data_IF_051865745130
#
_entry.id   IF_051865745130
#
_cell.length_a   1.000
_cell.length_b   1.000
_cell.length_c   1.000
_cell.angle_alpha   90.00
_cell.angle_beta   90.00
_cell.angle_gamma   90.00
#
_symmetry.space_group_name_H-M   'P 1'
#
loop_
_entity.id
_entity.type
_entity.pdbx_description
1 polymer ?
#
# COMPACT_ATOMS: atom_id res chain seq x y z
N UNK A 1 -18.05 1.25 -5.81
CA UNK A 1 -18.69 2.39 -6.68
C UNK A 1 -17.93 4.06 -6.29
N UNK A 2 -17.51 4.07 -5.29
CA UNK A 2 -16.75 5.55 -5.22
C UNK A 2 -15.45 4.82 -4.24
N UNK A 3 -13.99 5.30 -4.79
CA UNK A 3 -13.40 4.88 -3.87
C UNK A 3 -12.15 4.46 -5.40
N UNK A 4 -11.87 5.69 -6.09
CA UNK A 4 -10.56 6.02 -6.86
C UNK A 4 -10.15 7.32 -7.27
N UNK A 5 -10.99 8.73 -6.54
CA UNK A 5 -10.61 9.64 -6.83
C UNK A 5 -9.36 11.02 -5.79
N UNK A 6 -8.79 9.93 -5.49
CA UNK A 6 -8.06 10.57 -4.55
C UNK A 6 -8.41 11.00 -3.29
N UNK A 7 -9.60 10.98 -2.66
CA UNK A 7 -10.60 12.08 -1.60
C UNK A 7 -9.88 11.13 -0.37
N UNK A 8 -8.87 11.74 0.39
CA UNK A 8 -8.86 11.08 1.58
C UNK A 8 -9.25 11.84 2.90
N UNK A 9 -9.01 12.06 3.88
CA UNK A 9 -9.58 12.92 5.15
C UNK A 9 -8.07 13.56 5.73
N UNK A 10 -8.11 14.72 5.62
CA UNK A 10 -7.45 15.74 6.24
C UNK A 10 -8.06 17.12 6.54
N UNK A 11 -8.40 17.64 7.69
CA UNK A 11 -8.49 19.10 7.78
C UNK A 11 -7.61 20.79 7.43
N UNK A 12 -8.28 21.52 6.52
CA UNK A 12 -7.51 22.53 6.21
C UNK A 12 -8.31 23.64 5.64
N UNK A 13 -8.28 24.61 6.32
CA UNK A 13 -9.59 25.84 5.80
C UNK A 13 -9.28 26.72 5.22
N UNK A 14 -8.04 26.55 4.03
CA UNK A 14 -7.64 26.68 2.79
C UNK A 14 -8.19 26.26 1.65
N UNK A 15 -8.89 25.18 2.02
CA UNK A 15 -9.46 24.41 0.92
C UNK A 15 -10.87 23.99 1.35
N UNK A 16 -11.45 24.31 2.40
CA UNK A 16 -12.58 24.09 2.91
C UNK A 16 -13.95 24.27 1.90
N UNK A 17 -13.74 25.43 0.71
CA UNK A 17 -14.89 25.86 -0.31
C UNK A 17 -14.71 25.37 -1.25
N UNK A 18 -13.50 24.61 -1.66
CA UNK A 18 -13.11 24.16 -2.74
C UNK A 18 -13.96 22.74 -3.24
N UNK A 19 -15.33 23.11 -4.23
CA UNK A 19 -15.88 22.60 -5.15
C UNK A 19 -15.86 21.91 -6.01
N UNK A 20 -16.19 21.26 -6.74
CA UNK A 20 -16.23 20.65 -8.06
C UNK A 20 -16.81 21.43 -9.01
N UNK A 21 -16.40 22.38 -9.88
CA UNK A 21 -16.78 23.21 -10.99
C UNK A 21 -17.97 22.87 -11.62
N UNK A 22 -18.94 23.40 -12.23
CA UNK A 22 -20.12 22.51 -12.92
C UNK A 22 -19.75 22.39 -14.19
N UNK A 23 -18.69 22.91 -14.82
CA UNK A 23 -18.49 22.18 -15.96
C UNK A 23 -16.35 22.31 -15.85
N UNK A 24 -16.23 20.64 -15.60
CA UNK A 24 -14.85 20.79 -16.03
C UNK A 24 -14.43 21.34 -17.34
N UNK A 25 -13.74 22.03 -17.80
CA UNK A 25 -12.89 22.91 -18.88
C UNK A 25 -12.45 21.88 -19.73
N UNK A 26 -12.36 20.49 -19.92
CA UNK A 26 -12.16 19.43 -20.32
C UNK A 26 -13.03 19.03 -21.78
N UNK A 27 -14.06 20.03 -21.84
CA UNK A 27 -14.71 19.47 -22.82
C UNK A 27 -15.07 21.31 -23.68
N UNK A 28 -14.23 21.38 -24.50
CA UNK A 28 -14.40 22.48 -26.09
C UNK A 28 -14.95 23.98 -25.52
N UNK A 29 -14.60 25.32 -25.99
CA UNK A 29 -15.10 26.49 -26.47
C UNK A 29 -14.21 27.17 -26.20
N UNK A 30 -14.26 27.97 -27.61
CA UNK A 30 -13.04 29.47 -27.46
C UNK A 30 -14.05 30.44 -26.80
N UNK A 31 -13.19 31.36 -26.06
CA UNK A 31 -13.52 32.83 -26.25
C UNK A 31 -14.36 33.43 -24.94
N UNK A 32 -13.75 33.76 -24.08
CA UNK A 32 -13.63 35.91 -24.03
C UNK A 32 -12.76 36.19 -22.49
N UNK A 33 -12.02 36.68 -23.02
CA UNK A 33 -11.51 37.53 -22.11
C UNK A 33 -12.51 38.42 -21.00
N UNK A 34 -12.65 38.40 -19.44
CA UNK A 34 -12.82 39.49 -18.72
C UNK A 34 -12.24 39.58 -17.26
N UNK A 35 -11.38 40.41 -17.59
CA UNK A 35 -11.07 41.14 -16.14
C UNK A 35 -12.06 40.62 -14.97
N UNK A 36 -11.29 40.57 -13.88
CA UNK A 36 -11.90 40.79 -12.41
C UNK A 36 -11.00 40.51 -11.27
N UNK A 37 -10.02 40.21 -10.78
CA UNK A 37 -10.24 39.76 -9.17
C UNK A 37 -10.87 40.89 -8.52
N UNK A 38 -11.71 40.68 -7.33
CA UNK A 38 -10.91 40.85 -5.94
C UNK A 38 -11.80 40.02 -4.92
N UNK A 39 -11.64 39.87 -3.37
CA UNK A 39 -10.82 39.80 -2.44
C UNK A 39 -10.54 38.79 -1.34
N UNK A 40 -9.43 38.70 -0.76
CA UNK A 40 -9.48 37.95 0.40
C UNK A 40 -10.39 38.41 1.99
N UNK A 41 -11.27 37.30 2.02
CA UNK A 41 -12.02 37.67 3.65
C UNK A 41 -11.23 37.43 4.66
N UNK A 42 -11.09 38.45 5.23
CA UNK A 42 -10.19 38.23 6.75
C UNK A 42 -11.39 37.39 7.39
N UNK A 43 -10.41 36.71 8.64
CA UNK A 43 -11.31 35.58 9.90
C UNK A 43 -12.68 36.37 10.26
N UNK A 44 -13.64 36.01 10.80
CA UNK A 44 -14.50 35.53 11.96
C UNK A 44 -16.00 35.54 11.35
N UNK A 45 -16.77 34.35 11.19
CA UNK A 45 -17.54 34.21 11.37
C UNK A 45 -18.58 32.87 11.48
N UNK A 46 -19.15 33.22 12.90
CA UNK A 46 -19.64 31.99 13.38
C UNK A 46 -21.11 31.66 12.35
N UNK A 47 -21.47 30.62 11.54
CA UNK A 47 -22.48 30.02 10.92
C UNK A 47 -22.72 28.70 11.45
N UNK A 48 -24.57 28.64 12.10
CA UNK A 48 -24.90 27.44 12.12
C UNK A 48 -25.57 26.52 11.54
N UNK A 49 -25.09 25.32 11.48
CA UNK A 49 -26.11 23.83 10.49
C UNK A 49 -27.31 24.39 10.43
N UNK A 50 -28.05 24.15 9.72
CA UNK A 50 -28.75 23.71 8.97
C UNK A 50 -29.38 22.31 8.06
N UNK A 51 -29.98 21.50 8.49
CA UNK A 51 -30.35 20.26 8.18
C UNK A 51 -31.56 20.30 6.81
N UNK A 52 -31.17 19.80 5.73
CA UNK A 52 -32.20 19.86 4.97
C UNK A 52 -32.65 18.62 4.57
N UNK A 53 -34.16 18.21 5.01
CA UNK A 53 -34.74 17.03 4.85
C UNK A 53 -35.02 16.40 3.41
N UNK A 54 -35.09 15.57 2.56
CA UNK A 54 -36.14 14.56 1.92
C UNK A 54 -35.14 13.80 0.60
N UNK A 55 -35.08 12.53 0.87
CA UNK A 55 -35.73 11.61 -0.11
C UNK A 55 -35.01 10.23 -0.38
N UNK A 56 -36.00 9.45 -0.05
CA UNK A 56 -35.79 7.86 -0.30
C UNK A 56 -34.81 7.16 -0.49
N UNK A 57 -34.49 6.86 -0.22
CA UNK A 57 -33.52 5.20 -0.66
C UNK A 57 -31.89 5.12 -0.83
N UNK A 58 -31.36 5.99 -0.24
CA UNK A 58 -30.13 6.29 -0.70
C UNK A 58 -29.40 6.16 1.59
N UNK A 59 -28.50 5.54 1.61
CA UNK A 59 -28.37 5.32 3.05
C UNK A 59 -27.22 6.87 2.94
N UNK A 60 -27.76 7.45 4.06
CA UNK A 60 -27.31 9.18 3.92
C UNK A 60 -25.70 9.03 4.21
N UNK A 61 -25.19 9.29 3.11
CA UNK A 61 -23.77 9.78 3.49
C UNK A 61 -23.19 10.77 3.90
N UNK A 62 -22.88 11.15 5.15
CA UNK A 62 -22.12 12.87 5.51
C UNK A 62 -21.52 13.64 4.48
N UNK A 63 -21.46 13.54 3.74
CA UNK A 63 -21.00 14.43 2.65
C UNK A 63 -22.05 15.20 1.66
N UNK A 64 -21.31 16.93 2.11
CA UNK A 64 -22.21 17.69 1.35
C UNK A 64 -21.91 18.16 0.00
N UNK A 65 -21.67 18.95 -0.70
CA UNK A 65 -21.57 19.05 -2.16
C UNK A 65 -20.30 18.80 -2.35
N UNK A 66 -20.10 18.06 -3.28
CA UNK A 66 -19.09 17.12 -4.10
C UNK A 66 -17.65 18.25 -4.70
N UNK A 67 -16.66 18.00 -3.55
CA UNK A 67 -15.39 18.18 -3.50
C UNK A 67 -14.84 18.24 -5.05
N UNK A 68 -13.88 19.00 -5.09
CA UNK A 68 -13.00 19.01 -6.07
C UNK A 68 -11.75 18.07 -5.97
N UNK A 69 -11.92 17.06 -6.86
CA UNK A 69 -11.28 15.65 -6.83
C UNK A 69 -9.81 15.79 -6.83
N UNK A 70 -9.03 14.90 -5.39
CA UNK A 70 -7.84 15.07 -5.00
C UNK A 70 -8.01 15.89 -3.60
N UNK A 71 -9.39 16.62 -3.54
CA UNK A 71 -9.02 17.17 -2.06
C UNK A 71 -10.09 15.92 -0.90
N UNK A 72 -9.93 16.01 0.05
CA UNK A 72 -9.77 14.99 0.91
C UNK A 72 -11.77 14.89 1.24
N UNK A 73 -12.33 13.76 1.13
CA UNK A 73 -14.06 13.69 1.51
C UNK A 73 -14.35 14.70 2.61
N UNK A 74 -13.54 14.32 3.73
CA UNK A 74 -13.51 14.94 5.24
C UNK A 74 -12.36 14.92 5.88
N UNK A 75 -12.59 16.18 6.28
CA UNK A 75 -11.54 16.92 7.20
C UNK A 75 -11.43 16.13 8.41
N UNK A 76 -10.32 15.18 8.90
CA UNK A 76 -10.10 14.46 9.97
C UNK A 76 -8.85 14.35 10.39
N UNK A 77 -8.28 14.39 11.47
CA UNK A 77 -6.89 13.48 11.75
C UNK A 77 -7.46 12.45 12.57
N UNK A 78 -6.79 11.59 11.99
CA UNK A 78 -6.57 10.13 12.20
C UNK A 78 -4.98 9.26 12.38
N UNK A 79 -5.08 8.39 13.05
CA UNK A 79 -3.84 7.67 13.48
C UNK A 79 -4.18 6.41 12.24
N UNK A 80 -5.67 5.79 12.08
CA UNK A 80 -6.19 4.89 11.20
C UNK A 80 -6.04 5.29 9.56
N UNK A 81 -4.96 5.60 8.92
CA UNK A 81 -4.32 5.48 7.58
C UNK A 81 -4.76 4.69 6.97
N UNK A 82 -5.40 4.08 5.89
CA UNK A 82 -5.20 2.92 4.93
C UNK A 82 -4.26 2.99 3.87
N UNK A 83 -3.58 1.90 3.72
CA UNK A 83 -2.40 1.81 2.79
C UNK A 83 -2.70 2.74 0.93
N UNK A 84 -4.45 2.47 0.49
CA UNK A 84 -4.63 3.75 -0.29
C UNK A 84 -4.20 5.23 -0.04
N UNK A 85 -4.17 5.70 0.67
CA UNK A 85 -3.66 7.03 1.44
C UNK A 85 -2.44 7.59 1.28
N UNK A 86 -1.74 6.06 1.87
CA UNK A 86 0.07 6.05 1.79
C UNK A 86 0.67 6.22 0.05
N UNK A 87 -0.07 5.63 -0.71
CA UNK A 87 0.30 4.94 -1.51
C UNK A 87 0.37 6.50 -3.09
N UNK A 88 -1.50 7.40 -2.87
CA UNK A 88 -1.27 8.74 -3.20
C UNK A 88 0.12 9.49 -2.82
N UNK A 89 0.66 9.60 -2.02
CA UNK A 89 1.68 9.91 -1.75
C UNK A 89 3.13 9.53 -1.77
N UNK A 90 3.16 8.39 -1.37
CA UNK A 90 4.25 7.65 -0.99
C UNK A 90 4.57 6.42 -2.47
N UNK A 91 5.08 6.80 -3.34
CA UNK A 91 5.17 5.87 -4.72
C UNK A 91 6.05 6.15 -5.61
N UNK A 92 7.38 7.38 -5.38
CA UNK A 92 7.68 7.57 -6.00
C UNK A 92 9.46 6.84 -6.14
N UNK A 93 9.89 6.78 -7.55
CA UNK A 93 11.10 6.14 -7.62
C UNK A 93 12.16 7.32 -7.68
N UNK A 94 13.15 7.23 -6.87
CA UNK A 94 14.31 6.06 -7.34
C UNK A 94 14.41 5.59 -5.43
N UNK A 95 13.54 6.09 -4.46
CA UNK A 95 14.51 5.91 -3.19
C UNK A 95 13.87 5.35 -2.50
N UNK A 96 12.16 5.12 -2.50
CA UNK A 96 11.64 3.70 -1.81
C UNK A 96 10.69 3.38 -2.82
N UNK A 97 10.88 2.42 -3.62
CA UNK A 97 9.40 2.07 -4.42
C UNK A 97 8.00 1.22 -3.67
N UNK A 98 7.59 1.97 -2.62
CA UNK A 98 6.92 0.65 -2.12
C UNK A 98 5.46 -0.03 -2.20
N UNK A 99 5.06 0.16 -3.64
CA UNK A 99 4.24 -0.86 -4.00
C UNK A 99 4.74 -1.93 -4.00
N UNK A 100 6.26 -2.42 -4.05
CA UNK A 100 6.56 -3.34 -3.75
C UNK A 100 5.53 -4.52 -2.66
N UNK A 101 5.47 -3.73 -1.47
CA UNK A 101 4.34 -3.84 -0.55
C UNK A 101 3.52 -4.91 -1.10
N UNK A 102 2.70 -4.30 -1.99
CA UNK A 102 1.29 -4.50 -2.35
C UNK A 102 1.22 -5.56 -3.83
N UNK A 103 2.73 -6.12 -4.05
CA UNK A 103 3.19 -6.54 -5.09
C UNK A 103 2.79 -5.96 -6.48
N UNK A 104 2.99 -4.83 -6.35
CA UNK A 104 3.30 -3.94 -8.17
C UNK A 104 4.37 -3.53 -8.38
N UNK A 105 4.63 -3.62 -9.11
CA UNK A 105 5.66 -2.68 -10.28
C UNK A 105 5.32 -1.59 -11.53
N UNK A 106 6.44 -0.82 -11.54
CA UNK A 106 6.04 -0.03 -12.98
C UNK A 106 5.71 -0.54 -13.89
N UNK A 107 4.47 -0.39 -14.80
CA UNK A 107 4.19 -1.30 -16.28
C UNK A 107 5.88 -0.81 -17.00
N UNK A 108 5.72 -1.74 -18.04
CA UNK A 108 6.96 -1.89 -18.45
C UNK A 108 6.70 -0.99 -20.17
N UNK A 109 5.37 -0.61 -20.31
CA UNK A 109 4.93 0.15 -21.08
C UNK A 109 4.64 -1.17 -22.29
N UNK A 110 5.08 -2.05 -22.04
CA UNK A 110 5.05 -3.30 -23.37
C UNK A 110 3.64 -4.40 -23.30
N UNK A 111 3.54 -4.90 -22.09
CA UNK A 111 2.43 -6.15 -21.56
C UNK A 111 1.28 -5.41 -21.95
N UNK A 112 0.27 -6.03 -22.78
CA UNK A 112 -1.00 -5.55 -22.92
C UNK A 112 -0.82 -4.27 -23.60
N UNK A 113 0.09 -3.52 -24.78
CA UNK A 113 0.28 -2.35 -24.78
C UNK A 113 -1.24 -1.88 -26.28
N UNK A 114 -1.54 -2.67 -26.83
CA UNK A 114 -2.50 -2.37 -27.78
C UNK A 114 -3.92 -1.60 -26.87
N UNK A 115 -4.26 -1.75 -25.29
CA UNK A 115 -5.12 -1.58 -24.34
C UNK A 115 -4.20 -0.22 -24.14
N UNK A 116 -3.21 0.62 -23.83
CA UNK A 116 -2.87 1.35 -23.15
C UNK A 116 -2.22 2.57 -24.08
N UNK A 117 -1.82 2.31 -25.69
CA UNK A 117 -1.80 3.00 -26.67
C UNK A 117 -2.49 3.55 -27.63
N UNK A 118 -2.69 4.62 -28.21
CA UNK A 118 -3.46 4.57 -29.21
C UNK A 118 -3.10 4.00 -30.62
N UNK A 119 -3.60 3.31 -31.19
CA UNK A 119 -3.98 2.84 -32.56
C UNK A 119 -2.87 3.29 -33.35
N UNK A 120 -3.15 5.00 -33.31
CA UNK A 120 -2.79 6.06 -34.39
C UNK A 120 -1.08 6.45 -33.33
N UNK A 121 -0.17 6.74 -33.81
CA UNK A 121 0.50 7.29 -32.70
C UNK A 121 0.23 9.00 -33.20
N UNK A 122 0.52 9.38 -31.41
CA UNK A 122 0.02 10.81 -31.29
C UNK A 122 1.68 11.91 -31.84
N UNK A 123 1.27 12.87 -32.07
CA UNK A 123 2.62 13.70 -32.16
C UNK A 123 2.25 15.27 -31.24
N UNK A 124 1.93 15.31 -30.05
CA UNK A 124 1.29 16.24 -29.16
C UNK A 124 2.73 17.21 -29.18
N UNK A 125 2.13 18.79 -29.65
CA UNK A 125 2.63 20.05 -29.53
C UNK A 125 3.51 20.04 -28.30
N UNK A 126 4.45 20.93 -28.15
CA UNK A 126 5.33 21.65 -26.68
C UNK A 126 3.91 21.70 -25.28
N UNK A 127 3.12 22.71 -26.00
CA UNK A 127 1.88 22.90 -25.03
C UNK A 127 1.15 21.80 -24.90
N UNK A 128 1.07 20.73 -25.32
CA UNK A 128 0.40 19.59 -25.03
C UNK A 128 0.85 18.43 -23.79
N UNK A 129 2.40 18.53 -24.69
CA UNK A 129 3.15 17.49 -23.85
C UNK A 129 3.40 18.62 -22.38
N UNK A 130 3.78 20.03 -22.15
CA UNK A 130 3.94 20.13 -20.26
C UNK A 130 2.94 20.33 -20.02
N UNK A 131 1.25 20.20 -20.58
CA UNK A 131 0.05 20.46 -19.91
C UNK A 131 0.09 18.36 -19.21
N UNK A 132 0.27 17.75 -19.97
CA UNK A 132 0.49 16.42 -19.40
C UNK A 132 1.23 16.37 -17.99
N UNK A 133 2.91 16.94 -18.65
CA UNK A 133 4.10 16.60 -17.73
C UNK A 133 3.61 17.49 -16.40
N UNK A 134 3.12 18.55 -16.68
CA UNK A 134 2.93 19.17 -15.16
C UNK A 134 2.19 18.11 -14.56
N UNK A 135 1.47 17.54 -14.21
CA UNK A 135 0.76 16.67 -13.22
C UNK A 135 1.28 15.15 -13.77
N UNK A 136 1.83 14.48 -14.29
CA UNK A 136 2.84 13.26 -14.51
C UNK A 136 4.44 13.63 -15.58
N UNK A 137 5.05 13.14 -14.65
CA UNK A 137 6.35 13.76 -14.66
C UNK A 137 6.97 12.05 -15.79
N UNK A 138 6.25 11.53 -16.00
CA UNK A 138 6.50 10.08 -16.85
C UNK A 138 6.24 10.66 -18.60
N UNK A 139 7.38 10.91 -19.63
CA UNK A 139 7.61 11.33 -20.80
C UNK A 139 6.82 10.42 -21.44
N UNK A 140 6.11 9.16 -21.50
CA UNK A 140 5.26 8.22 -22.17
C UNK A 140 3.77 9.07 -21.81
N UNK A 141 3.57 9.57 -20.38
CA UNK A 141 2.41 9.91 -20.99
C UNK A 141 1.77 10.72 -21.66
N UNK A 142 2.89 11.82 -22.11
CA UNK A 142 2.09 12.57 -23.04
C UNK A 142 1.59 11.73 -24.79
N UNK A 143 1.99 10.63 -24.74
CA UNK A 143 1.74 9.79 -26.12
C UNK A 143 0.92 8.62 -25.71
N UNK A 144 0.65 8.56 -24.70
CA UNK A 144 -0.38 7.20 -24.04
C UNK A 144 -1.84 7.90 -23.69
N UNK A 145 -2.57 6.51 -23.77
CA UNK A 145 -4.04 6.50 -23.65
C UNK A 145 -4.22 7.73 -22.53
N UNK A 146 -3.40 7.55 -21.03
CA UNK A 146 -3.77 7.66 -19.72
C UNK A 146 -2.89 9.47 -19.82
N UNK A 147 -2.43 10.34 -21.04
CA UNK A 147 -2.76 11.28 -20.90
C UNK A 147 -4.04 11.51 -20.54
N UNK A 148 -4.71 10.76 -20.61
CA UNK A 148 -6.38 11.39 -20.37
C UNK A 148 -6.96 11.03 -19.14
N UNK A 149 -7.13 11.74 -18.16
CA UNK A 149 -7.56 11.10 -16.99
C UNK A 149 -8.32 10.69 -16.61
N UNK A 150 -9.65 10.50 -17.42
CA UNK A 150 -10.40 10.07 -17.44
C UNK A 150 -10.57 8.45 -17.77
N UNK A 151 -9.17 8.03 -18.95
CA UNK A 151 -9.16 6.89 -18.80
C UNK A 151 -8.23 6.53 -18.04
N UNK A 152 -7.18 7.23 -17.08
CA UNK A 152 -5.93 7.24 -16.58
C UNK A 152 -6.55 6.22 -15.19
N UNK A 153 -8.04 7.15 -14.74
CA UNK A 153 -8.67 6.81 -13.42
C UNK A 153 -9.51 5.19 -13.70
N UNK A 154 -9.59 4.77 -14.70
CA UNK A 154 -10.94 3.98 -15.62
C UNK A 154 -10.16 2.60 -15.23
N UNK A 155 -8.43 2.48 -15.73
CA UNK A 155 -7.32 1.25 -16.55
C UNK A 155 -7.59 0.73 -15.91
N UNK A 156 -7.71 0.53 -14.26
CA UNK A 156 -8.31 -1.21 -13.60
C UNK A 156 -9.23 -1.27 -13.88
N UNK A 157 -10.74 -1.09 -14.11
CA UNK A 157 -11.71 -1.42 -14.66
C UNK A 157 -12.19 -1.92 -16.12
N UNK A 158 -11.53 -0.79 -16.86
CA UNK A 158 -11.77 -0.85 -18.23
C UNK A 158 -10.37 -1.78 -19.36
N UNK A 159 -9.68 -2.01 -18.41
CA UNK A 159 -8.52 -2.69 -18.88
C UNK A 159 -8.28 -4.17 -18.64
N UNK A 160 -7.76 -4.19 -17.14
CA UNK A 160 -7.89 -5.61 -17.11
C UNK A 160 -8.41 -6.76 -17.25
N UNK A 161 -10.03 -6.08 -17.63
CA UNK A 161 -10.49 -7.53 -18.18
C UNK A 161 -10.75 -8.02 -19.47
N UNK A 162 -9.75 -6.96 -20.09
CA UNK A 162 -9.61 -7.48 -21.79
C UNK A 162 -7.91 -7.71 -21.54
N UNK A 163 -7.23 -7.24 -20.73
CA UNK A 163 -6.11 -7.95 -20.49
C UNK A 163 -5.34 -9.21 -20.16
N UNK A 164 -4.38 -9.99 -21.35
CA UNK A 164 -4.10 -10.82 -21.24
C UNK A 164 -3.03 -11.49 -20.33
N UNK A 165 -1.75 -10.50 -20.36
CA UNK A 165 -0.90 -10.66 -19.45
C UNK A 165 -0.23 -9.93 -18.12
N UNK A 166 -1.12 -8.65 -18.30
CA UNK A 166 -1.20 -7.54 -17.10
C UNK A 166 -2.30 -7.74 -16.57
N UNK A 167 -2.19 -6.87 -15.18
CA UNK A 167 -3.18 -6.44 -14.43
C UNK A 167 -2.36 -5.67 -13.41
N UNK A 168 -3.53 -4.09 -13.98
CA UNK A 168 -2.87 -3.28 -13.82
C UNK A 168 -3.76 -2.62 -12.28
N UNK A 169 -2.87 -1.90 -11.06
CA UNK A 169 -3.15 -1.51 -10.03
C UNK A 169 -4.52 -0.21 -10.13
N UNK A 170 -5.44 -0.34 -9.43
CA UNK A 170 -6.62 0.38 -9.18
C UNK A 170 -6.21 1.65 -8.30
N UNK A 171 -4.76 2.15 -8.30
CA UNK A 171 -3.97 3.29 -7.85
C UNK A 171 -3.06 4.01 -8.62
N UNK A 172 -2.96 5.21 -9.08
CA UNK A 172 -2.35 6.24 -10.04
C UNK A 172 -1.62 7.18 -9.69
N UNK A 173 -1.01 7.52 -8.61
CA UNK A 173 -0.20 8.54 -7.96
C UNK A 173 0.63 8.86 -9.43
N UNK A 174 0.78 10.19 -9.13
CA UNK A 174 1.55 10.65 -10.06
C UNK A 174 1.58 10.44 -11.48
N UNK A 175 0.11 9.54 -11.40
CA UNK A 175 -0.15 9.46 -12.91
C UNK A 175 0.30 8.45 -13.40
N UNK A 176 1.17 7.48 -12.64
CA UNK A 176 1.79 6.12 -13.21
C UNK A 176 0.68 5.28 -13.67
N UNK A 177 1.13 4.48 -14.20
CA UNK A 177 0.27 2.62 -13.90
C UNK A 177 1.38 1.60 -13.58
N UNK A 178 0.96 0.77 -12.68
CA UNK A 178 1.26 -0.24 -12.10
C UNK A 178 0.97 -1.24 -12.09
N UNK A 179 1.67 -2.61 -12.68
CA UNK A 179 1.67 -3.69 -12.97
C UNK A 179 1.51 -4.77 -11.84
N UNK A 180 0.82 -5.60 -11.24
CA UNK A 180 0.92 -6.18 -10.32
C UNK A 180 2.22 -7.74 -10.99
N UNK A 181 2.82 -8.07 -9.92
CA UNK A 181 3.89 -9.50 -10.45
C UNK A 181 3.33 -10.49 -10.00
N UNK A 182 3.32 -11.55 -10.99
CA UNK A 182 2.85 -12.93 -10.27
C UNK A 182 4.16 -13.62 -10.31
N UNK A 183 3.83 -15.33 -9.48
CA UNK A 183 4.77 -15.69 -9.62
C UNK A 183 4.91 -16.51 -10.65
N UNK A 184 5.92 -16.78 -11.46
CA UNK A 184 6.84 -17.45 -12.19
C UNK A 184 7.44 -18.38 -12.23
N UNK A 185 7.87 -19.53 -12.58
CA UNK A 185 8.86 -20.28 -13.16
C UNK A 185 10.21 -19.68 -13.86
N UNK A 186 11.78 -20.43 -14.13
CA UNK A 186 12.55 -19.38 -14.91
C UNK A 186 12.10 -19.71 -16.60
N UNK A 187 11.29 -20.08 -16.52
CA UNK A 187 10.30 -19.96 -18.54
C UNK A 187 9.72 -18.97 -18.40
N UNK A 188 8.86 -18.04 -17.33
CA UNK A 188 7.67 -17.12 -17.39
C UNK A 188 6.71 -17.85 -17.22
N UNK A 189 6.50 -19.10 -17.06
CA UNK A 189 4.98 -19.94 -16.82
C UNK A 189 4.88 -19.13 -15.11
N UNK A 190 3.59 -18.70 -15.86
CA UNK A 190 2.45 -17.97 -14.27
C UNK A 190 2.66 -19.80 -13.28
N UNK A 191 2.90 -19.08 -11.98
CA UNK A 191 2.84 -20.34 -10.94
C UNK A 191 1.73 -20.42 -10.01
N UNK A 192 0.92 -21.55 -9.65
CA UNK A 192 0.02 -21.27 -8.29
C UNK A 192 0.39 -21.54 -6.84
N UNK A 193 0.41 -21.63 -6.02
CA UNK A 193 0.62 -21.93 -4.61
C UNK A 193 1.70 -22.85 -4.10
N UNK A 194 1.33 -23.73 -4.71
CA UNK A 194 2.03 -25.20 -4.62
C UNK A 194 2.76 -25.60 -5.96
N UNK A 195 3.08 -24.26 -6.87
CA UNK A 195 4.16 -24.41 -7.63
C UNK A 195 4.03 -25.18 -8.95
N UNK A 196 2.88 -25.37 -9.58
CA UNK A 196 2.06 -25.92 -10.78
C UNK A 196 2.07 -24.61 -11.31
N UNK A 197 2.08 -25.36 -13.19
CA UNK A 197 1.66 -23.97 -13.88
C UNK A 197 0.46 -23.73 -13.84
N UNK A 198 0.35 -22.55 -14.26
CA UNK A 198 -1.18 -22.07 -14.67
C UNK A 198 -1.08 -21.70 -15.60
N UNK A 199 -2.01 -22.38 -16.73
CA UNK A 199 -2.76 -22.07 -18.20
C UNK A 199 -2.63 -20.89 -18.70
N UNK A 200 -1.61 -20.43 -19.42
CA UNK A 200 -2.15 -19.18 -19.90
C UNK A 200 -3.72 -18.56 -20.70
N UNK A 201 -4.19 -19.61 -21.04
CA UNK A 201 -5.56 -19.50 -21.08
C UNK A 201 -6.93 -19.53 -20.15
N UNK A 202 -6.10 -20.30 -18.92
CA UNK A 202 -7.00 -20.35 -17.78
C UNK A 202 -7.70 -19.13 -17.21
N UNK A 203 -9.46 -18.93 -17.89
CA UNK A 203 -9.63 -17.68 -17.23
C UNK A 203 -10.24 -17.24 -15.90
N UNK A 204 -9.33 -17.97 -15.01
CA UNK A 204 -8.90 -18.00 -13.59
C UNK A 204 -7.67 -17.32 -12.94
N UNK A 205 -7.16 -17.11 -14.23
CA UNK A 205 -5.66 -17.17 -13.69
C UNK A 205 -5.12 -15.88 -12.58
N UNK A 206 -6.26 -14.79 -12.95
CA UNK A 206 -5.71 -13.83 -12.29
C UNK A 206 -7.29 -13.22 -10.94
N UNK A 207 -8.40 -13.88 -11.83
CA UNK A 207 -9.83 -13.74 -10.75
C UNK A 207 -9.92 -15.02 -10.54
N UNK A 208 -10.66 -16.15 -9.47
CA UNK A 208 -11.57 -16.92 -9.26
C UNK A 208 -13.03 -16.97 -9.50
N UNK A 209 -13.58 -17.26 -10.76
CA UNK A 209 -15.00 -17.47 -10.63
C UNK A 209 -15.61 -16.93 -8.81
N UNK A 210 -16.60 -16.01 -9.17
CA UNK A 210 -17.51 -15.55 -8.02
C UNK A 210 -16.06 -14.86 -6.71
N UNK A 211 -14.90 -14.67 -7.08
CA UNK A 211 -14.14 -13.99 -6.22
C UNK A 211 -14.61 -12.55 -6.52
N UNK A 212 -14.87 -11.73 -4.93
CA UNK A 212 -15.29 -10.53 -5.09
C UNK A 212 -14.42 -9.65 -5.63
N UNK A 213 -14.40 -8.41 -6.19
CA UNK A 213 -13.35 -7.13 -6.33
C UNK A 213 -12.25 -7.11 -5.57
N UNK A 214 -12.04 -7.26 -4.63
CA UNK A 214 -11.16 -7.29 -3.28
C UNK A 214 -11.46 -8.74 -2.78
N UNK A 215 -10.33 -9.17 -2.51
CA UNK A 215 -10.01 -10.38 -2.33
C UNK A 215 -10.31 -10.57 -0.43
N UNK A 216 -10.95 -11.72 -0.05
CA UNK A 216 -10.79 -11.31 1.25
C UNK A 216 -9.32 -11.58 2.24
N UNK A 217 -9.46 -10.94 3.16
CA UNK A 217 -8.00 -10.89 3.70
C UNK A 217 -7.49 -12.45 4.01
N UNK A 218 -6.47 -12.49 3.33
CA UNK A 218 -5.64 -14.06 3.57
C UNK A 218 -6.22 -14.72 2.34
N UNK A 219 -6.90 -14.47 1.04
CA UNK A 219 -7.39 -14.85 -0.06
C UNK A 219 -6.57 -14.23 -1.37
N UNK A 220 -6.21 -15.11 -2.40
CA UNK A 220 -5.13 -14.65 -3.88
C UNK A 220 -6.91 -14.77 -4.63
N UNK A 221 -6.80 -13.56 -5.01
CA UNK A 221 -7.71 -13.48 -6.44
C UNK A 221 -8.00 -14.75 -7.27
N UNK A 222 -6.29 -14.88 -7.87
CA UNK A 222 -6.55 -15.71 -8.86
C UNK A 222 -6.07 -16.74 -8.62
N UNK A 223 -5.86 -17.89 -9.39
CA UNK A 223 -5.09 -19.38 -9.12
C UNK A 223 -3.31 -18.70 -8.96
N UNK A 224 -3.22 -18.01 -10.80
CA UNK A 224 -1.65 -17.43 -10.70
C UNK A 224 -1.40 -16.69 -8.97
N UNK A 225 0.11 -16.63 -8.20
CA UNK A 225 -0.20 -16.27 -7.12
C UNK A 225 0.38 -14.73 -7.30
N UNK A 226 0.07 -14.17 -6.93
CA UNK A 226 -0.26 -12.63 -6.92
C UNK A 226 0.83 -11.96 -5.77
N UNK A 227 2.35 -11.43 -5.74
CA UNK A 227 3.38 -11.48 -5.24
C UNK A 227 3.16 -10.30 -4.13
N UNK A 228 2.44 -10.30 -3.85
CA UNK A 228 2.63 -9.19 -2.42
C UNK A 228 3.25 -9.28 -0.84
N UNK A 229 3.43 -8.58 -0.06
CA UNK A 229 3.83 -8.99 0.75
C UNK A 229 2.95 -9.18 1.84
N UNK A 230 3.69 -10.65 2.32
CA UNK A 230 2.71 -12.03 3.19
C UNK A 230 1.81 -10.49 4.27
N UNK A 231 2.99 -9.50 4.97
CA UNK A 231 1.53 -8.75 5.91
C UNK A 231 0.49 -8.42 4.68
N UNK A 232 0.94 -7.43 3.75
CA UNK A 232 -0.33 -6.88 2.87
C UNK A 232 -1.29 -8.23 2.36
N UNK A 233 -1.49 -9.19 2.22
CA UNK A 233 -2.53 -10.58 2.49
C UNK A 233 -2.89 -10.61 3.30
N UNK A 234 -2.51 -10.66 4.45
CA UNK A 234 -2.79 -10.68 5.43
C UNK A 234 -3.40 -9.79 6.41
N UNK A 235 -4.26 -8.28 5.07
CA UNK A 235 -4.72 -7.30 5.66
C UNK A 235 -3.81 -6.18 6.58
N UNK A 236 -2.78 -6.39 6.81
CA UNK A 236 -1.82 -5.25 7.31
C UNK A 236 -1.79 -4.03 6.47
N UNK A 237 -2.04 -2.79 6.89
CA UNK A 237 -1.89 -1.54 6.53
C UNK A 237 -0.36 -1.00 6.15
N UNK A 238 -0.18 -0.30 5.70
CA UNK A 238 1.39 0.50 6.37
C UNK A 238 1.24 1.20 7.57
N UNK A 239 0.32 1.74 8.31
CA UNK A 239 -0.08 1.96 9.64
C UNK A 239 0.05 0.88 10.55
N UNK A 240 0.22 0.25 10.46
CA UNK A 240 0.42 -1.49 11.07
C UNK A 240 1.43 -1.42 12.02
N UNK A 241 2.56 -1.10 10.93
CA UNK A 241 3.98 -1.27 11.12
C UNK A 241 4.83 0.48 11.27
N UNK A 242 4.07 1.46 10.65
CA UNK A 242 4.94 2.85 10.61
C UNK A 242 3.88 3.45 11.66
N UNK A 243 4.84 3.68 13.11
CA UNK A 243 4.36 4.64 14.23
C UNK A 243 4.26 6.35 13.78
N UNK A 244 4.08 6.82 14.97
CA UNK A 244 4.63 8.55 14.95
C UNK A 244 5.59 8.84 14.31
N UNK A 245 6.61 8.19 14.36
CA UNK A 245 8.38 8.41 13.96
C UNK A 245 8.11 8.08 12.47
N UNK A 246 7.97 7.10 12.22
CA UNK A 246 8.29 6.81 10.87
C UNK A 246 6.41 8.42 9.92
N UNK A 247 5.36 8.38 10.62
CA UNK A 247 5.06 8.96 9.79
C UNK A 247 4.91 10.42 9.78
N UNK A 248 5.83 11.68 10.79
CA UNK A 248 5.79 12.66 11.13
C UNK A 248 7.45 13.12 11.20
N UNK A 249 8.31 11.90 10.96
CA UNK A 249 9.67 12.27 11.50
C UNK A 249 10.46 12.48 12.51
N UNK A 250 11.54 12.87 12.84
CA UNK A 250 12.37 13.04 14.39
C UNK A 250 12.60 14.16 14.09
N UNK A 251 13.02 15.17 12.87
CA UNK A 251 13.03 16.29 12.47
C UNK A 251 14.87 16.21 12.05
N UNK A 252 15.29 15.22 11.75
CA UNK A 252 16.63 14.63 10.99
C UNK A 252 16.37 14.61 9.57
N UNK A 253 17.74 15.06 9.30
CA UNK A 253 17.63 14.89 8.29
C UNK A 253 18.85 13.53 7.57
N UNK A 254 17.83 12.68 6.63
CA UNK A 254 18.22 11.26 6.74
C UNK A 254 19.48 11.49 4.88
N UNK A 255 20.82 10.62 4.82
CA UNK A 255 21.80 10.43 4.09
C UNK A 255 20.78 9.29 2.74
N UNK A 256 20.16 8.41 3.34
CA UNK A 256 19.56 7.74 2.56
C UNK A 256 18.00 6.96 3.86
N UNK A 257 16.97 6.67 2.57
CA UNK A 257 15.59 6.38 2.93
C UNK A 257 15.77 5.11 3.88
N UNK A 258 16.49 4.13 4.24
CA UNK A 258 16.32 3.23 5.05
C UNK A 258 16.92 3.76 6.50
N UNK A 259 17.37 4.90 6.43
CA UNK A 259 18.02 4.98 7.87
C UNK A 259 16.73 5.77 8.57
N UNK A 260 15.96 6.03 7.79
CA UNK A 260 14.50 6.96 8.54
C UNK A 260 13.74 5.84 9.15
N UNK A 261 13.67 4.58 9.05
CA UNK A 261 12.81 3.64 9.47
C UNK A 261 13.11 3.66 10.86
N UNK A 262 12.38 3.63 11.68
CA UNK A 262 11.97 3.20 13.33
C UNK A 262 12.16 1.41 13.53
N UNK A 263 11.31 0.89 12.41
CA UNK A 263 10.77 -0.46 13.16
C UNK A 263 11.79 -1.93 12.10
N UNK A 264 11.72 -2.58 12.69
CA UNK A 264 12.59 -3.84 12.36
C UNK A 264 11.91 -5.17 12.36
N UNK A 265 12.56 -6.12 12.07
CA UNK A 265 11.15 -7.36 11.77
C UNK A 265 11.67 -7.89 13.00
N UNK A 266 12.71 -7.82 13.90
CA UNK A 266 13.00 -8.49 15.37
C UNK A 266 11.96 -7.92 16.33
N UNK A 267 11.61 -6.39 16.41
CA UNK A 267 11.20 -5.55 16.65
C UNK A 267 9.74 -6.15 17.04
N UNK A 268 9.19 -7.31 16.49
CA UNK A 268 7.72 -7.86 16.78
C UNK A 268 7.54 -9.36 16.83
N UNK A 269 8.77 -9.89 15.54
CA UNK A 269 9.08 -11.52 15.74
C UNK A 269 9.95 -12.02 16.41
N UNK A 270 11.22 -11.35 17.01
CA UNK A 270 11.93 -11.83 18.00
C UNK A 270 13.24 -12.19 16.78
N UNK A 271 14.53 -13.02 17.40
CA UNK A 271 14.90 -13.67 16.98
C UNK A 271 15.15 -15.09 16.48
N UNK A 272 15.97 -16.05 16.34
CA UNK A 272 16.56 -17.43 16.65
C UNK A 272 16.15 -17.58 17.76
N UNK A 273 16.74 -16.96 18.97
CA UNK A 273 17.21 -17.42 20.26
C UNK A 273 16.19 -16.69 21.14
N UNK A 274 15.63 -15.46 20.86
CA UNK A 274 14.80 -14.60 21.81
C UNK A 274 13.45 -14.24 21.24
N UNK A 275 12.52 -14.22 22.14
CA UNK A 275 11.33 -13.09 21.61
C UNK A 275 11.30 -12.21 21.74
N UNK A 276 10.50 -11.29 21.41
CA UNK A 276 10.73 -9.99 20.98
C UNK A 276 10.31 -9.08 22.32
N UNK A 277 11.32 -7.88 22.15
CA UNK A 277 10.76 -7.08 23.46
C UNK A 277 10.33 -6.08 23.22
N UNK A 278 9.68 -6.17 21.94
CA UNK A 278 8.37 -4.79 21.68
C UNK A 278 9.88 -3.49 21.80
N UNK A 279 10.64 -3.42 21.38
CA UNK A 279 11.33 -2.18 21.24
C UNK A 279 11.94 -1.87 19.96
N UNK A 280 11.34 -0.47 19.47
CA UNK A 280 11.79 -0.37 17.68
C UNK A 280 13.19 -0.70 17.76
N UNK A 281 13.88 -0.91 16.86
CA UNK A 281 15.60 -0.86 16.77
C UNK A 281 16.26 -0.68 15.75
N UNK A 282 15.44 -0.33 14.58
CA UNK A 282 15.81 0.49 13.42
C UNK A 282 16.89 1.55 13.19
N UNK A 283 17.25 2.28 12.35
CA UNK A 283 18.42 3.20 12.22
C UNK A 283 17.81 4.34 12.89
N UNK A 284 16.61 4.71 12.83
CA UNK A 284 15.47 6.08 13.01
C UNK A 284 15.16 5.57 14.52
N UNK A 285 15.26 4.57 15.08
CA UNK A 285 14.79 4.49 16.58
C UNK A 285 15.46 5.36 17.77
N UNK A 286 15.00 6.03 18.40
CA UNK A 286 15.48 6.50 19.80
C UNK A 286 16.69 5.66 20.07
N UNK A 287 17.55 6.08 20.88
CA UNK A 287 18.87 5.10 21.82
C UNK A 287 18.30 3.98 22.84
N UNK A 288 16.57 4.10 23.24
CA UNK A 288 16.69 2.76 23.81
C UNK A 288 15.35 2.06 22.93
N UNK A 289 14.68 2.84 21.91
CA UNK A 289 13.70 1.79 21.25
C UNK A 289 12.28 2.64 21.81
N UNK A 290 11.51 2.91 20.83
CA UNK A 290 9.94 3.50 21.07
C UNK A 290 9.74 1.95 21.86
N UNK A 291 8.95 2.01 22.82
CA UNK A 291 7.89 1.33 23.29
C UNK A 291 6.66 0.67 23.27
N UNK A 292 6.71 -0.37 22.07
CA UNK A 292 5.15 -0.24 21.51
C UNK A 292 4.38 -1.43 22.16
N UNK A 293 4.65 -1.99 23.31
CA UNK A 293 4.02 -2.35 24.69
C UNK A 293 2.63 -1.56 25.15
N UNK A 294 3.08 0.16 24.99
CA UNK A 294 2.29 1.12 25.45
C UNK A 294 1.53 1.49 24.15
N UNK A 295 1.48 1.20 22.95
CA UNK A 295 0.65 1.41 22.24
C UNK A 295 -0.26 1.53 22.04
N UNK A 296 -1.54 1.93 21.79
CA UNK A 296 -3.22 1.70 22.03
C UNK A 296 -3.44 2.03 20.43
N UNK A 297 -4.44 1.73 20.51
CA UNK A 297 -5.83 1.68 19.33
C UNK A 297 -6.41 2.55 20.36
N UNK A 298 -7.69 2.96 18.83
CA UNK A 298 -8.57 4.33 18.88
C UNK A 298 -9.79 3.55 20.19
N UNK A 299 -9.82 2.41 19.75
CA UNK A 299 -10.65 1.61 21.23
C UNK A 299 -9.81 1.17 22.35
N UNK A 300 -8.97 1.72 22.92
CA UNK A 300 -7.82 1.72 23.87
C UNK A 300 -7.33 0.70 24.53
N UNK A 301 -7.46 -0.48 23.19
CA UNK A 301 -7.05 -1.62 23.50
C UNK A 301 -5.41 -2.07 23.00
N UNK A 302 -4.73 -2.01 23.54
CA UNK A 302 -3.04 -2.59 23.11
C UNK A 302 -2.77 -2.94 21.43
N UNK A 303 -2.16 -2.20 20.84
CA UNK A 303 -1.62 -3.08 19.34
C UNK A 303 -1.30 -3.94 19.34
N UNK A 304 -0.21 -4.09 20.49
CA UNK A 304 0.35 -5.69 20.65
C UNK A 304 0.72 -6.05 22.55
N UNK A 305 0.20 -7.02 22.06
CA UNK A 305 -0.30 -8.05 23.53
C UNK A 305 0.35 -9.46 23.65
N UNK A 306 0.92 -9.61 25.10
CA UNK A 306 1.31 -11.14 25.07
C UNK A 306 0.41 -11.58 25.59
N UNK A 307 -0.38 -12.65 24.96
CA UNK A 307 -1.42 -13.21 26.01
C UNK A 307 -0.85 -14.83 26.22
N UNK A 308 -1.52 -15.81 26.55
CA UNK A 308 -1.91 -17.03 26.61
C UNK A 308 -2.93 -17.90 25.74
N UNK A 309 -2.13 -18.72 24.97
CA UNK A 309 -3.49 -19.17 24.18
C UNK A 309 -3.94 -20.18 24.88
N UNK A 310 -4.70 -21.48 24.00
CA UNK A 310 -5.84 -22.44 24.63
C UNK A 310 -4.97 -23.56 25.37
N UNK A 311 -3.38 -24.01 24.04
CA UNK A 311 -2.90 -24.67 24.96
C UNK A 311 -2.43 -24.20 25.93
N UNK A 312 -2.20 -23.16 26.59
CA UNK A 312 -0.99 -22.49 27.41
C UNK A 312 0.45 -22.29 26.97
N UNK A 313 0.35 -21.64 25.53
CA UNK A 313 1.36 -20.97 25.02
C UNK A 313 1.55 -19.54 24.74
N UNK A 314 2.90 -19.21 25.11
CA UNK A 314 2.43 -17.92 25.32
C UNK A 314 2.96 -16.98 23.45
N UNK A 315 1.59 -16.13 23.54
CA UNK A 315 2.14 -15.64 21.89
C UNK A 315 1.74 -14.35 21.99
N UNK A 316 2.11 -13.81 21.08
CA UNK A 316 2.07 -11.98 20.86
C UNK A 316 0.79 -11.98 19.38
N UNK A 317 -0.16 -10.67 20.10
CA UNK A 317 -0.98 -10.49 19.22
C UNK A 317 -0.72 -9.62 18.68
N UNK A 318 -0.95 -9.22 17.16
CA UNK A 318 -1.35 -7.81 17.24
C UNK A 318 -2.07 -7.51 16.70
N UNK A 319 -2.51 -5.98 17.01
CA UNK A 319 -4.08 -5.73 16.30
C UNK A 319 -4.10 -4.83 15.41
N UNK A 320 -4.91 -4.70 14.11
CA UNK A 320 -4.96 -3.27 13.01
C UNK A 320 -5.13 -2.32 13.94
N UNK A 321 -4.50 -1.40 13.39
CA UNK A 321 -4.92 0.41 13.60
C UNK A 321 -6.40 0.76 12.82
N UNK A 322 -6.25 -0.10 11.46
CA UNK A 322 -7.59 0.36 10.67
C UNK A 322 -8.84 -0.66 10.91
N UNK A 323 -8.20 -1.53 10.90
CA UNK A 323 -9.81 -2.60 11.27
C UNK A 323 -10.23 -2.95 12.58
N UNK A 324 -11.26 -2.67 13.54
CA UNK A 324 -10.94 -3.00 14.86
C UNK A 324 -11.30 -4.49 15.46
N UNK A 325 -11.54 -5.05 14.08
CA UNK A 325 -12.14 -6.57 14.12
C UNK A 325 -10.65 -7.61 13.97
N UNK A 326 -10.00 -7.04 13.06
CA UNK A 326 -8.55 -7.79 12.39
C UNK A 326 -7.23 -7.71 13.59
N UNK A 327 -7.06 -8.96 14.11
CA UNK A 327 -5.91 -9.18 14.92
C UNK A 327 -4.93 -10.52 14.44
N UNK A 328 -3.51 -10.22 14.53
CA UNK A 328 -2.52 -11.45 14.22
C UNK A 328 -2.15 -11.68 15.27
N UNK A 329 -2.00 -13.17 15.29
CA UNK A 329 -0.83 -14.15 15.92
C UNK A 329 0.39 -14.16 15.82
N UNK A 330 1.37 -13.39 16.08
CA UNK A 330 2.35 -12.65 15.10
C UNK A 330 3.68 -14.16 15.48
N UNK A 331 3.85 -14.48 14.03
CA UNK A 331 5.28 -15.53 14.40
C UNK A 331 6.10 -15.19 14.85
N UNK A 332 7.11 -15.77 15.66
CA UNK A 332 7.84 -15.64 16.56
C UNK A 332 8.94 -16.83 16.15
N UNK A 333 9.92 -16.04 15.41
CA UNK A 333 11.11 -16.88 14.62
C UNK A 333 11.93 -17.74 15.67
N UNK A 334 11.97 -17.58 16.90
CA UNK A 334 12.08 -18.59 17.63
C UNK A 334 11.79 -20.39 17.85
N UNK A 335 10.21 -20.13 17.46
CA UNK A 335 8.89 -20.79 17.48
C UNK A 335 9.57 -21.51 15.68
N UNK A 336 9.85 -20.64 15.31
CA UNK A 336 9.87 -21.83 13.92
C UNK A 336 10.96 -22.36 13.77
N UNK A 337 12.09 -22.29 14.78
CA UNK A 337 13.36 -22.89 14.34
C UNK A 337 13.73 -23.63 15.19
N UNK A 338 12.45 -23.88 16.35
CA UNK A 338 12.94 -24.62 17.83
C UNK A 338 12.03 -25.82 16.88
N UNK A 339 12.80 -27.23 17.50
CA UNK A 339 12.06 -28.60 16.83
C UNK A 339 11.21 -28.70 18.21
N UNK A 340 11.20 -28.54 19.10
CA UNK A 340 10.05 -28.84 20.08
C UNK A 340 8.51 -28.14 19.71
N UNK A 341 8.38 -26.89 18.97
CA UNK A 341 7.57 -26.46 18.80
C UNK A 341 6.27 -26.76 17.96
N UNK A 342 5.32 -26.96 18.25
CA UNK A 342 4.37 -27.17 17.60
C UNK A 342 4.06 -26.09 16.17
N UNK A 343 5.38 -25.17 16.04
CA UNK A 343 5.31 -24.10 14.85
C UNK A 343 6.49 -24.26 14.40
N UNK A 344 7.00 -25.38 14.55
CA UNK A 344 8.53 -25.56 13.65
C UNK A 344 8.10 -26.06 12.24
N UNK A 345 9.54 -25.25 11.93
CA UNK A 345 9.24 -25.11 10.25
C UNK A 345 10.58 -25.54 9.36
N UNK A 346 10.83 -26.94 8.92
CA UNK A 346 12.43 -26.73 8.58
C UNK A 346 13.05 -25.99 7.84
N UNK A 347 12.28 -25.29 6.97
CA UNK A 347 12.55 -24.29 5.66
C UNK A 347 12.90 -23.53 6.76
N UNK A 348 11.90 -22.77 7.24
CA UNK A 348 12.58 -21.50 7.99
C UNK A 348 14.17 -21.61 8.93
N UNK A 349 14.18 -22.63 9.85
CA UNK A 349 15.48 -23.26 10.32
C UNK A 349 16.41 -23.79 9.50
N UNK A 350 16.63 -23.89 8.27
CA UNK A 350 17.33 -24.04 7.68
C UNK A 350 17.66 -22.84 7.00
N UNK A 351 16.97 -21.73 6.77
CA UNK A 351 17.08 -20.35 6.20
C UNK A 351 17.27 -19.37 7.54
N UNK A 352 17.35 -19.65 8.80
CA UNK A 352 17.46 -18.56 9.52
C UNK A 352 18.89 -18.95 10.64
N UNK A 353 19.25 -20.26 10.47
CA UNK A 353 19.90 -20.95 11.29
C UNK A 353 21.41 -20.90 10.34
N UNK A 354 22.25 -19.85 10.61
CA UNK A 354 23.53 -19.59 9.54
C UNK A 354 24.86 -20.47 10.39
N UNK A 355 25.85 -20.82 9.91
CA UNK A 355 26.75 -20.80 10.98
C UNK A 355 28.07 -19.59 10.85
N UNK A 356 28.02 -19.04 11.65
CA UNK A 356 29.58 -18.13 11.62
C UNK A 356 30.70 -18.83 11.06
N UNK A 357 31.26 -19.81 11.02
CA UNK A 357 31.99 -20.29 10.91
C UNK A 357 32.34 -20.24 9.19
N UNK A 358 31.13 -20.13 8.32
CA UNK A 358 31.09 -19.79 6.95
C UNK A 358 32.41 -19.09 6.58
N UNK A 359 32.13 -17.84 6.96
CA UNK A 359 33.49 -17.03 6.61
C UNK A 359 34.91 -17.05 6.81
N UNK A 360 35.14 -18.10 7.61
CA UNK A 360 36.70 -18.27 8.25
C UNK A 360 37.21 -19.66 7.03
N UNK A 361 36.28 -20.78 7.23
CA UNK A 361 36.05 -21.79 6.65
C UNK A 361 35.83 -21.93 5.14
N UNK A 362 35.27 -21.40 4.74
CA UNK A 362 34.74 -21.50 3.21
C UNK A 362 33.51 -21.97 2.95
N UNK A 363 33.17 -23.12 4.12
CA UNK A 363 32.04 -23.55 4.09
C UNK A 363 30.91 -23.65 5.29
N UNK A 364 29.74 -23.19 4.79
CA UNK A 364 28.49 -22.80 5.07
C UNK A 364 27.82 -23.58 5.24
N UNK A 365 27.73 -24.05 6.73
CA UNK A 365 26.77 -24.95 7.25
C UNK A 365 25.40 -24.18 8.06
N UNK A 366 24.16 -24.84 7.78
CA UNK A 366 23.00 -24.52 8.05
C UNK A 366 21.90 -25.59 8.76
N UNK A 367 20.87 -24.61 9.40
CA UNK A 367 19.82 -25.42 10.10
C UNK A 367 20.00 -25.85 11.68
N UNK A 368 19.31 -26.50 12.03
CA UNK A 368 19.10 -26.55 13.50
C UNK A 368 20.27 -27.85 14.36
N UNK A 369 21.28 -28.09 13.48
CA UNK A 369 22.53 -28.63 14.09
C UNK A 369 23.58 -27.86 14.48
N UNK A 370 23.29 -26.42 14.36
CA UNK A 370 24.35 -25.35 14.60
C UNK A 370 23.93 -25.20 15.84
N UNK A 371 25.15 -25.09 17.21
CA UNK A 371 25.01 -24.51 18.08
C UNK A 371 24.66 -23.21 18.61
N UNK A 372 23.75 -23.02 19.41
CA UNK A 372 23.71 -21.58 19.35
C UNK A 372 24.90 -20.78 19.40
N UNK A 373 25.84 -21.00 20.56
CA UNK A 373 27.35 -19.79 20.14
C UNK A 373 27.76 -20.07 19.11
N UNK A 374 27.47 -20.28 17.82
CA UNK A 374 28.27 -20.98 16.30
C UNK A 374 27.01 -20.38 15.50
N UNK A 375 25.97 -19.24 15.70
CA UNK A 375 24.92 -18.78 15.05
C UNK A 375 25.87 -17.57 14.50
N UNK A 376 25.48 -17.47 12.93
CA UNK A 376 25.98 -15.66 12.83
C UNK A 376 25.13 -14.75 13.14
#
# INVERSE_FOLDING_TARGET
>A
KYGRDGQTATVDPTIKDKLEPKDDGHGGGHGKAAEHGPPSPDHDGQGVDKAAHGAEGVPQHPIGAQKEKGHPIQHAFTKAIPTAQCMNCHMHQPNIFLNSYLGYTMWDYESDAPLMWPEKQKYPTIAEKFAVLDRNPEAAAAIGKWADIDFLRNVYDDVNPKAKDTQFADYHGHGWNFRAIFKRDREGNLLDATGNIVSPDDPEKFRKSGMPEFAPVGEQKGKAVHMMDIHAEKGLQCADCHFSQDSHGNGLLYGEVANAVEIGCKDCHGTADEFPNLRTSGPAAPPKGTDLSLLRNQDGKRRFEWTVDANGERTLIQRSIVDPTLEWKVSLVKESVDRSSAHFNPLAARSKLMSKSGKDSGKYDWGPGIAKAGLA
#
